data_IF_169085118827
#
_entry.id   IF_169085118827
#
_cell.length_a   1.000
_cell.length_b   1.000
_cell.length_c   1.000
_cell.angle_alpha   90.00
_cell.angle_beta   90.00
_cell.angle_gamma   90.00
#
_symmetry.space_group_name_H-M   'P 1'
#
loop_
_entity.id
_entity.type
_entity.pdbx_description
1 polymer ?
#
# COMPACT_ATOMS: atom_id res chain seq x y z
N UNK A 1 -14.71 10.13 17.56
CA UNK A 1 -13.40 10.46 18.13
C UNK A 1 -12.43 9.71 16.87
N UNK A 2 -11.69 9.91 15.92
CA UNK A 2 -10.80 9.91 15.23
C UNK A 2 -9.43 8.91 15.62
N UNK A 3 -9.52 7.99 16.30
CA UNK A 3 -8.28 7.24 16.59
C UNK A 3 -7.65 7.49 15.18
N UNK A 4 -5.91 7.92 15.22
CA UNK A 4 -5.78 8.06 13.85
C UNK A 4 -4.70 7.21 13.24
N UNK A 5 -5.25 6.80 11.71
CA UNK A 5 -4.75 6.12 11.08
C UNK A 5 -3.52 5.17 11.40
N UNK A 6 -2.90 5.90 12.12
CA UNK A 6 -1.33 5.23 11.88
C UNK A 6 -1.86 4.42 13.97
N UNK A 7 -2.51 4.66 14.71
CA UNK A 7 -2.93 3.54 15.52
C UNK A 7 -3.73 2.50 15.38
N UNK A 8 -4.38 2.91 13.97
CA UNK A 8 -5.21 1.75 13.70
C UNK A 8 -4.01 0.21 12.89
N UNK A 9 -3.17 0.48 12.48
CA UNK A 9 -2.26 -0.98 11.77
C UNK A 9 -1.28 -0.64 12.46
N UNK A 10 -0.36 -0.04 13.91
CA UNK A 10 -0.23 -0.62 14.58
C UNK A 10 0.18 -1.15 15.65
N UNK A 11 -1.38 -1.36 15.72
CA UNK A 11 -1.93 -2.52 16.98
C UNK A 11 -1.56 -3.79 16.59
N UNK A 12 -1.33 -4.48 15.10
CA UNK A 12 -1.19 -5.46 14.68
C UNK A 12 -0.14 -6.24 15.28
N UNK A 13 0.73 -6.98 15.72
CA UNK A 13 0.96 -7.93 16.93
C UNK A 13 2.55 -8.42 15.40
N UNK A 14 4.07 -7.81 16.07
CA UNK A 14 4.96 -8.26 15.09
C UNK A 14 5.07 -9.60 14.41
N UNK A 15 4.35 -10.08 13.02
CA UNK A 15 4.26 -11.38 12.54
C UNK A 15 5.33 -10.96 11.26
N UNK A 16 6.29 -11.79 10.92
CA UNK A 16 7.00 -12.21 10.17
C UNK A 16 6.35 -12.63 8.68
N UNK A 17 4.71 -11.70 8.38
CA UNK A 17 4.17 -11.48 7.34
C UNK A 17 3.75 -10.61 6.91
N UNK A 18 3.38 -10.54 5.29
CA UNK A 18 2.84 -9.31 4.95
C UNK A 18 1.65 -9.03 5.36
N UNK A 19 0.87 -8.13 5.48
CA UNK A 19 -0.17 -7.73 6.09
C UNK A 19 -0.79 -6.64 5.17
N UNK A 20 -1.97 -7.12 4.43
CA UNK A 20 -2.95 -5.97 3.91
C UNK A 20 -3.99 -5.45 4.59
N UNK A 21 -4.10 -4.42 5.41
CA UNK A 21 -4.80 -4.34 5.75
C UNK A 21 -5.49 -2.90 5.33
N UNK A 22 -7.12 -2.80 5.98
CA UNK A 22 -7.71 -1.95 5.20
C UNK A 22 -8.21 -0.76 6.05
N UNK A 23 -7.55 0.29 6.25
CA UNK A 23 -8.15 2.00 7.15
C UNK A 23 -9.10 2.46 6.75
N UNK A 24 -9.06 2.62 5.39
CA UNK A 24 -10.28 3.27 4.50
C UNK A 24 -11.05 2.81 3.74
N UNK A 25 -12.13 3.17 3.34
CA UNK A 25 -12.87 2.00 2.13
C UNK A 25 -11.58 2.23 0.87
N UNK A 26 -10.99 3.66 0.48
CA UNK A 26 -10.40 3.85 -0.16
C UNK A 26 -8.91 3.88 -0.03
N UNK A 27 -8.49 3.55 1.15
CA UNK A 27 -7.05 3.25 1.42
C UNK A 27 -6.66 1.67 1.78
N UNK A 28 -5.74 0.84 1.65
CA UNK A 28 -5.33 -0.41 1.85
C UNK A 28 -3.63 -0.29 1.74
N UNK A 29 -3.23 -0.79 3.03
CA UNK A 29 -2.15 -1.03 3.69
C UNK A 29 -0.93 -2.15 3.02
N UNK A 30 -0.47 -1.99 2.70
CA UNK A 30 0.43 -3.40 2.52
C UNK A 30 1.78 -2.97 3.56
N UNK A 31 1.69 -3.74 4.65
CA UNK A 31 2.74 -3.74 5.71
C UNK A 31 4.03 -4.69 5.04
N UNK A 32 5.03 -4.78 5.15
CA UNK A 32 6.04 -5.71 4.52
C UNK A 32 6.97 -5.92 5.65
N UNK A 33 7.26 -7.37 6.17
CA UNK A 33 8.09 -7.79 7.19
C UNK A 33 9.57 -7.08 6.88
N UNK A 34 10.17 -6.96 8.17
CA UNK A 34 11.66 -7.06 8.27
C UNK A 34 12.57 -7.88 7.83
N UNK A 35 12.24 -9.36 7.90
CA UNK A 35 12.92 -10.57 7.63
C UNK A 35 11.60 -11.42 6.40
N UNK A 36 12.58 -11.82 6.03
CA UNK A 36 11.93 -12.63 4.81
C UNK A 36 12.21 -14.25 5.33
N UNK A 37 11.48 -14.66 6.79
CA UNK A 37 11.56 -15.80 7.07
C UNK A 37 11.19 -16.69 6.62
N UNK A 38 10.71 -17.94 5.49
CA UNK A 38 10.17 -18.38 4.93
C UNK A 38 10.26 -18.04 3.38
N UNK A 39 9.59 -19.18 2.02
CA UNK A 39 10.30 -18.82 1.08
C UNK A 39 9.53 -17.88 0.18
N UNK A 40 10.79 -16.52 0.15
CA UNK A 40 9.81 -15.02 -0.40
C UNK A 40 8.99 -14.78 -1.29
N UNK A 41 9.03 -15.83 -2.33
CA UNK A 41 8.05 -16.09 -3.36
C UNK A 41 6.74 -16.40 -3.29
N UNK A 42 6.34 -17.05 -2.05
CA UNK A 42 5.07 -17.50 -1.47
C UNK A 42 4.37 -16.85 -1.09
N UNK A 43 4.60 -15.86 -0.08
CA UNK A 43 4.28 -14.67 0.28
C UNK A 43 4.24 -13.44 -0.35
N UNK A 44 4.73 -13.26 -1.36
CA UNK A 44 4.82 -12.36 -2.19
C UNK A 44 3.39 -12.26 -2.93
N UNK A 45 3.49 -13.60 -3.76
CA UNK A 45 2.17 -14.42 -4.24
C UNK A 45 1.27 -14.49 -3.11
N UNK A 46 0.81 -14.20 -2.04
CA UNK A 46 -0.18 -14.61 -1.32
C UNK A 46 -0.64 -13.62 -0.85
N UNK A 47 0.33 -11.99 -0.66
CA UNK A 47 -0.33 -10.99 -0.67
C UNK A 47 -0.54 -10.19 -2.01
N UNK A 48 -0.28 -10.90 -2.41
CA UNK A 48 -0.35 -9.98 -4.00
C UNK A 48 -1.86 -10.66 -4.22
N UNK A 49 -2.39 -11.50 -4.07
CA UNK A 49 -3.27 -11.92 -4.01
C UNK A 49 -4.69 -11.40 -3.09
N UNK A 50 -3.76 -11.50 -2.35
CA UNK A 50 -5.37 -10.78 -0.83
C UNK A 50 -5.46 -9.41 -1.53
N UNK A 51 -3.79 -8.72 -2.00
CA UNK A 51 -4.17 -7.39 -2.01
C UNK A 51 -5.16 -6.91 -3.73
N UNK A 52 -5.03 -7.87 -4.26
CA UNK A 52 -5.87 -7.90 -5.90
C UNK A 52 -7.34 -8.41 -5.22
N UNK A 53 -7.63 -9.73 -4.63
CA UNK A 53 -8.96 -9.83 -4.29
C UNK A 53 -9.91 -9.10 -3.50
N UNK A 54 -9.18 -7.72 -2.46
CA UNK A 54 -9.52 -6.85 -1.93
C UNK A 54 -9.87 -5.62 -2.73
N UNK A 55 -8.29 -5.37 -3.36
CA UNK A 55 -8.83 -4.57 -4.60
C UNK A 55 -10.15 -5.02 -5.18
N UNK A 56 -10.18 -5.52 -5.91
CA UNK A 56 -11.48 -5.94 -7.18
C UNK A 56 -12.84 -5.97 -6.55
N UNK A 57 -12.60 -6.38 -5.55
CA UNK A 57 -14.34 -6.49 -4.60
C UNK A 57 -14.47 -5.27 -4.37
N UNK A 58 -13.60 -4.30 -3.99
CA UNK A 58 -14.17 -2.71 -3.58
C UNK A 58 -14.65 -2.12 -4.72
N UNK A 59 -13.55 -2.17 -6.23
CA UNK A 59 -14.11 -1.60 -7.41
C UNK A 59 -15.44 -1.84 -8.12
N UNK A 60 -15.96 -3.58 -7.57
CA UNK A 60 -16.70 -3.94 -8.30
C UNK A 60 -18.23 -3.91 -7.33
N UNK A 61 -17.69 -3.45 -6.38
CA UNK A 61 -19.23 -3.06 -5.39
C UNK A 61 -19.72 -2.33 -5.84
N UNK A 62 -21.23 -1.91 -5.26
CA UNK A 62 -22.32 -0.97 -5.18
C UNK A 62 -21.79 0.08 -5.42
N UNK A 63 -21.26 0.75 -4.80
CA UNK A 63 -20.49 2.80 -4.69
C UNK A 63 -19.01 2.10 -4.82
N UNK A 64 -18.38 2.41 -6.09
CA UNK A 64 -17.16 2.05 -6.03
C UNK A 64 -16.57 3.68 -5.47
N UNK A 65 -15.14 3.50 -5.42
CA UNK A 65 -14.66 4.87 -4.29
C UNK A 65 -14.33 5.18 -5.74
N UNK A 66 -14.15 6.59 -6.25
CA UNK A 66 -13.72 7.39 -7.15
C UNK A 66 -11.88 7.78 -7.00
N UNK A 67 -11.43 6.80 -5.44
CA UNK A 67 -9.88 7.09 -5.82
C UNK A 67 -9.63 5.70 -4.76
N UNK A 68 -8.71 5.21 -4.82
CA UNK A 68 -7.86 3.82 -4.37
C UNK A 68 -6.09 4.20 -4.31
N UNK A 69 -5.92 4.07 -3.02
CA UNK A 69 -4.40 4.61 -2.30
C UNK A 69 -4.21 3.17 -1.80
N UNK A 70 -2.97 2.33 -2.39
CA UNK A 70 -2.16 1.52 -2.31
C UNK A 70 -0.86 2.07 -1.06
N UNK A 71 -0.99 2.42 -0.09
CA UNK A 71 0.09 2.10 1.11
C UNK A 71 0.80 1.58 1.30
N UNK A 72 2.43 0.72 0.58
CA UNK A 72 3.25 -0.48 1.12
C UNK A 72 4.18 0.86 1.64
N UNK A 73 4.39 -0.16 3.14
CA UNK A 73 5.32 0.51 4.58
C UNK A 73 5.88 -0.89 4.56
N UNK A 74 7.52 -0.36 4.27
CA UNK A 74 8.76 -1.04 4.92
C UNK A 74 9.09 -0.90 6.06
N UNK A 75 9.24 -2.01 6.56
CA UNK A 75 10.67 -1.77 7.40
C UNK A 75 11.35 -0.27 7.73
N UNK A 76 11.67 0.32 8.66
CA UNK A 76 12.58 1.02 8.68
C UNK A 76 14.25 0.38 8.34
N UNK A 77 14.16 -0.84 9.11
CA UNK A 77 15.79 -1.08 8.76
C UNK A 77 15.35 -2.29 8.44
N UNK A 78 15.70 -2.99 7.50
CA UNK A 78 15.99 -4.46 6.44
C UNK A 78 17.66 -4.83 6.25
N UNK A 79 17.31 -5.77 6.84
CA UNK A 79 18.67 -6.72 5.97
C UNK A 79 19.02 -6.45 4.88
N UNK A 80 20.73 -6.33 4.58
CA UNK A 80 20.77 -6.11 2.97
C UNK A 80 20.70 -7.28 1.95
N UNK A 81 20.16 -8.80 2.86
CA UNK A 81 20.04 -10.18 2.30
C UNK A 81 18.16 -10.16 1.89
N UNK A 82 17.72 -9.16 2.22
CA UNK A 82 16.51 -9.01 2.67
C UNK A 82 15.89 -7.92 1.82
N UNK A 83 16.92 -7.00 0.90
CA UNK A 83 16.72 -5.75 0.40
C UNK A 83 15.61 -6.30 -1.53
N UNK A 84 16.24 -7.26 -1.78
CA UNK A 84 16.18 -7.74 -3.31
C UNK A 84 14.73 -8.21 -3.05
N UNK A 85 13.92 -8.84 -2.40
CA UNK A 85 12.75 -9.73 -1.65
C UNK A 85 12.01 -8.36 -1.81
N UNK A 86 12.14 -7.33 -0.61
CA UNK A 86 11.34 -6.12 -0.22
C UNK A 86 11.11 -5.45 -1.74
N UNK A 87 12.36 -5.01 -2.62
CA UNK A 87 12.14 -4.68 -3.83
C UNK A 87 11.06 -5.30 -4.86
N UNK A 88 11.25 -6.71 -4.83
CA UNK A 88 10.25 -7.35 -5.62
C UNK A 88 8.92 -7.61 -4.97
N UNK A 89 8.64 -7.30 -3.73
CA UNK A 89 7.10 -7.13 -3.14
C UNK A 89 6.57 -5.47 -3.81
N UNK A 90 7.24 -4.62 -3.77
CA UNK A 90 7.10 -3.33 -3.92
C UNK A 90 6.77 -3.60 -5.29
N UNK A 91 7.58 -3.66 -6.32
CA UNK A 91 7.35 -3.82 -7.59
C UNK A 91 6.36 -4.73 -8.10
N UNK A 92 5.93 -6.03 -7.11
CA UNK A 92 4.73 -6.79 -7.27
C UNK A 92 3.30 -5.79 -7.18
N UNK A 93 3.20 -5.01 -6.17
CA UNK A 93 2.24 -4.38 -5.94
C UNK A 93 2.31 -2.78 -7.29
N UNK A 94 3.32 -2.49 -7.42
CA UNK A 94 3.34 -1.21 -8.21
C UNK A 94 2.70 -1.80 -9.66
N UNK A 95 3.36 -2.97 -10.20
CA UNK A 95 2.79 -3.45 -11.17
C UNK A 95 0.82 -3.89 -11.44
N UNK A 96 0.65 -4.51 -10.18
CA UNK A 96 -0.95 -4.61 -9.64
C UNK A 96 -1.64 -3.77 -10.16
N UNK A 97 -1.27 -2.54 -9.18
CA UNK A 97 -2.57 -1.72 -8.95
C UNK A 97 -2.35 -0.92 -10.36
N UNK A 98 -1.01 -1.08 -11.32
CA UNK A 98 -1.13 -0.27 -12.62
C UNK A 98 -2.11 -1.35 -13.46
N UNK A 99 -2.49 -2.53 -13.58
CA UNK A 99 -3.12 -3.34 -13.96
C UNK A 99 -4.73 -3.02 -14.27
N UNK A 100 -4.24 -2.59 -12.00
CA UNK A 100 -5.87 -2.56 -12.03
C UNK A 100 -6.25 -0.75 -12.73
N UNK A 101 -5.36 -0.12 -13.08
CA UNK A 101 -5.45 1.37 -13.27
C UNK A 101 -6.04 1.70 -14.64
N UNK A 102 -5.77 0.43 -15.41
CA UNK A 102 -5.72 0.37 -17.05
C UNK A 102 -7.27 -0.28 -16.62
N UNK A 103 -7.48 -1.28 -15.91
CA UNK A 103 -8.57 -2.06 -16.18
C UNK A 103 -10.01 -1.48 -15.98
N UNK A 104 -9.71 -0.18 -15.00
CA UNK A 104 -11.25 0.15 -14.19
C UNK A 104 -10.39 2.03 -13.80
N UNK A 105 -10.38 2.45 -15.65
CA UNK A 105 -9.87 3.87 -15.47
C UNK A 105 -10.75 5.07 -14.85
N UNK A 106 -12.22 4.10 -14.07
CA UNK A 106 -13.01 5.72 -13.19
C UNK A 106 -12.19 5.77 -12.14
N UNK A 107 -11.78 4.72 -11.82
CA UNK A 107 -10.81 4.89 -10.11
C UNK A 107 -9.72 5.71 -10.57
N UNK A 108 -9.08 6.34 -9.59
CA UNK A 108 -7.79 7.06 -9.48
C UNK A 108 -6.92 6.06 -8.72
N UNK A 109 -5.79 5.64 -9.84
CA UNK A 109 -4.83 4.95 -8.10
C UNK A 109 -3.75 5.47 -7.84
N UNK A 110 -3.50 5.40 -6.82
CA UNK A 110 -2.23 5.97 -6.45
C UNK A 110 -1.40 4.62 -5.63
N UNK A 111 -0.28 4.44 -5.61
CA UNK A 111 1.01 3.65 -4.76
C UNK A 111 1.61 4.43 -3.71
N UNK A 112 1.73 4.66 -2.65
CA UNK A 112 2.48 5.68 -1.93
C UNK A 112 3.19 4.47 -1.24
N UNK A 113 5.02 4.90 -0.84
CA UNK A 113 5.91 4.04 -0.34
C UNK A 113 6.19 4.62 0.53
N UNK A 114 6.29 3.93 2.23
CA UNK A 114 6.71 4.88 2.81
C UNK A 114 7.38 4.30 4.11
N UNK A 115 8.41 4.26 5.36
CA UNK A 115 9.14 3.24 6.02
C UNK A 115 7.91 3.61 7.15
N UNK A 116 8.12 2.93 7.99
CA UNK A 116 7.11 3.15 9.62
C UNK A 116 7.73 4.99 9.91
N UNK A 117 8.69 4.68 9.96
CA UNK A 117 9.09 5.93 10.62
C UNK A 117 8.22 7.71 10.02
N UNK A 118 7.55 7.05 8.80
CA UNK A 118 7.51 8.66 8.06
C UNK A 118 5.23 7.87 8.06
N UNK A 119 4.70 7.49 8.56
CA UNK A 119 3.52 6.93 8.80
C UNK A 119 2.65 8.38 8.78
N UNK A 120 3.29 9.27 9.50
CA UNK A 120 2.90 10.60 9.27
C UNK A 120 2.61 11.23 8.17
N UNK A 121 3.36 11.19 7.19
CA UNK A 121 3.79 11.63 5.80
C UNK A 121 2.32 10.94 4.97
N UNK A 122 2.02 9.90 5.42
CA UNK A 122 0.80 9.21 4.87
C UNK A 122 -0.37 10.07 4.14
N UNK A 123 -1.20 10.87 5.76
CA UNK A 123 -1.91 12.10 6.20
C UNK A 123 -1.55 12.83 4.80
N UNK A 124 -0.54 13.52 4.96
CA UNK A 124 -0.25 14.29 4.58
C UNK A 124 -0.28 14.47 2.85
N UNK A 125 -0.52 12.79 2.31
CA UNK A 125 -0.37 12.61 0.89
C UNK A 125 -1.65 12.13 0.84
N UNK A 126 -2.57 11.78 1.53
CA UNK A 126 -4.21 11.52 1.56
C UNK A 126 -4.63 12.89 1.11
N UNK A 127 -4.02 13.50 2.03
CA UNK A 127 -5.21 14.60 2.00
C UNK A 127 -4.68 15.83 0.92
N UNK A 128 -3.44 15.60 -0.04
CA UNK A 128 -3.00 16.21 -1.16
C UNK A 128 -4.04 15.44 -2.18
N UNK A 129 -4.20 14.05 -2.49
CA UNK A 129 -4.90 12.89 -3.47
C UNK A 129 -6.34 13.67 -3.10
N UNK A 130 -6.89 13.93 -2.06
CA UNK A 130 -8.27 14.79 -1.57
C UNK A 130 -8.77 15.59 -2.82
N UNK A 131 -7.60 16.38 -2.60
CA UNK A 131 -7.47 17.97 -3.75
C UNK A 131 -7.43 18.14 -4.89
N UNK A 132 -8.26 19.16 -5.34
CA UNK A 132 -8.53 19.52 -6.68
C UNK A 132 -7.31 19.04 -7.64
N UNK A 133 -6.07 19.45 -7.04
CA UNK A 133 -4.86 19.57 -7.58
C UNK A 133 -4.54 17.91 -8.17
N UNK A 134 -4.87 17.02 -7.19
CA UNK A 134 -4.54 15.71 -7.77
C UNK A 134 -5.80 15.11 -8.71
N UNK A 135 -6.64 15.70 -9.18
CA UNK A 135 -7.78 15.32 -9.87
C UNK A 135 -7.23 14.04 -11.21
N UNK A 136 -6.00 14.19 -11.80
CA UNK A 136 -5.05 13.81 -12.52
C UNK A 136 -4.39 12.81 -12.04
N UNK A 137 -3.76 12.50 -10.51
CA UNK A 137 -2.88 12.06 -10.40
C UNK A 137 -3.38 10.53 -9.92
N UNK A 138 -3.25 9.66 -10.92
CA UNK A 138 -3.50 8.36 -11.66
C UNK A 138 -2.60 7.53 -11.62
N UNK A 139 -2.59 6.53 -11.70
CA UNK A 139 -1.93 5.19 -11.77
C UNK A 139 0.05 5.89 -11.49
N UNK A 140 -0.06 6.59 -10.37
CA UNK A 140 1.40 7.33 -10.16
C UNK A 140 1.83 6.36 -8.79
N UNK A 141 3.32 6.62 -8.22
CA UNK A 141 4.01 6.24 -7.25
C UNK A 141 4.19 7.20 -6.27
N UNK A 142 3.99 7.42 -5.40
CA UNK A 142 4.41 9.02 -4.78
C UNK A 142 5.38 8.08 -3.42
N UNK A 143 6.89 8.44 -3.30
CA UNK A 143 7.71 7.86 -2.84
C UNK A 143 8.37 8.62 -1.53
N UNK A 144 7.94 8.52 -0.15
CA UNK A 144 8.31 8.99 0.51
C UNK A 144 9.22 8.80 1.03
N UNK A 145 10.25 7.73 1.14
CA UNK A 145 11.45 6.69 1.68
C UNK A 145 12.61 7.59 1.61
N UNK A 146 12.94 8.77 0.90
CA UNK A 146 13.59 9.76 0.62
C UNK A 146 13.84 10.92 1.11
N UNK A 147 12.20 11.37 1.79
CA UNK A 147 12.15 12.27 2.85
C UNK A 147 12.24 12.24 3.86
N UNK A 148 13.34 13.01 4.28
CA UNK A 148 14.37 13.27 5.17
C UNK A 148 14.85 14.66 5.35
#
# INVERSE_FOLDING_TARGET
MNQSLIQSWKVAPEEDRVKVLTIRPEVVVVDLPATAEEPFDQWVVEATVDLFGRLRDRVHGAEPPDRVVVAVVEPDHCGSADRPALDAAVAAVRGGVLSLAVEIPAVRWAVVLLRNAQADGLEEVLAYLDGADAAYVTAATLDLRGAA
#
